data_IF_839053087757
#
_entry.id   IF_839053087757
#
_cell.length_a   1.000
_cell.length_b   1.000
_cell.length_c   1.000
_cell.angle_alpha   90.00
_cell.angle_beta   90.00
_cell.angle_gamma   90.00
#
_symmetry.space_group_name_H-M   'P 1'
#
loop_
_entity.id
_entity.type
_entity.pdbx_description
1 polymer ?
#
# COMPACT_ATOMS: atom_id res chain seq x y z
N UNK A 1 -15.66 28.58 -19.96
CA UNK A 1 -14.58 28.10 -20.61
C UNK A 1 -13.76 27.09 -19.88
N UNK A 2 -13.86 25.93 -20.45
CA UNK A 2 -12.58 24.74 -20.22
C UNK A 2 -13.29 23.83 -20.33
N UNK A 3 -13.98 22.89 -21.12
CA UNK A 3 -13.92 21.88 -21.75
C UNK A 3 -13.30 21.08 -22.57
N UNK A 4 -12.20 21.84 -23.56
CA UNK A 4 -12.00 22.05 -24.68
C UNK A 4 -10.12 21.16 -23.71
N UNK A 5 -9.88 22.52 -22.50
CA UNK A 5 -8.24 22.27 -22.12
C UNK A 5 -8.29 21.10 -21.21
N UNK A 6 -9.34 20.49 -20.48
CA UNK A 6 -9.46 19.25 -19.87
C UNK A 6 -9.14 18.08 -20.76
N UNK A 7 -9.47 18.36 -21.55
CA UNK A 7 -9.36 17.24 -23.02
C UNK A 7 -7.84 17.45 -23.26
N UNK A 8 -6.96 18.49 -23.70
CA UNK A 8 -5.63 18.15 -23.92
C UNK A 8 -4.71 18.22 -22.79
N UNK A 9 -4.64 18.26 -21.58
CA UNK A 9 -4.28 18.66 -20.59
C UNK A 9 -4.72 17.15 -19.81
N UNK A 10 -5.40 16.37 -19.96
CA UNK A 10 -5.67 15.25 -19.20
C UNK A 10 -6.28 15.22 -17.54
N UNK A 11 -6.87 14.28 -16.78
CA UNK A 11 -7.22 14.37 -15.81
C UNK A 11 -5.93 14.14 -14.75
N UNK A 12 -5.55 15.13 -14.01
CA UNK A 12 -4.73 15.03 -13.33
C UNK A 12 -4.74 13.92 -11.95
N UNK A 13 -5.75 13.42 -11.89
CA UNK A 13 -6.17 12.66 -11.23
C UNK A 13 -6.31 11.60 -11.52
N UNK A 14 -6.56 11.47 -12.58
CA UNK A 14 -7.10 9.83 -13.05
C UNK A 14 -5.22 9.51 -13.25
N UNK A 15 -3.86 9.94 -13.52
CA UNK A 15 -2.69 9.73 -13.29
C UNK A 15 -2.66 9.54 -11.93
N UNK A 16 -2.73 10.52 -10.78
CA UNK A 16 -2.60 9.21 -9.34
C UNK A 16 -3.74 8.23 -9.53
N UNK A 17 -4.62 8.19 -9.62
CA UNK A 17 -5.33 6.74 -9.33
C UNK A 17 -4.67 5.91 -10.57
N UNK A 18 -4.35 6.13 -11.59
CA UNK A 18 -3.73 4.46 -12.02
C UNK A 18 -2.39 4.08 -11.39
N UNK A 19 -1.52 5.19 -10.92
CA UNK A 19 -0.10 4.76 -9.47
C UNK A 19 -1.09 3.76 -8.96
N UNK A 20 -1.96 4.15 -7.99
CA UNK A 20 -2.31 3.50 -6.85
C UNK A 20 -2.74 2.29 -7.25
N UNK A 21 -3.51 2.33 -8.50
CA UNK A 21 -4.24 0.60 -8.96
C UNK A 21 -2.55 -0.47 -9.17
N UNK A 22 -2.48 0.79 -9.45
CA UNK A 22 -0.12 -0.47 -10.07
C UNK A 22 0.31 -0.42 -8.75
N UNK A 23 0.03 0.04 -7.72
CA UNK A 23 0.64 -0.63 -5.95
C UNK A 23 -0.50 -1.34 -5.70
N UNK A 24 -2.05 -0.92 -5.79
CA UNK A 24 -3.07 -2.29 -5.32
C UNK A 24 -2.38 -3.45 -6.44
N UNK A 25 -2.10 -3.51 -7.73
CA UNK A 25 -1.63 -4.50 -8.63
C UNK A 25 -0.43 -5.62 -8.07
N UNK A 26 0.69 -4.88 -7.64
CA UNK A 26 1.64 -5.39 -6.98
C UNK A 26 1.27 -5.85 -5.73
N UNK A 27 0.92 -5.38 -4.95
CA UNK A 27 0.13 -6.40 -3.59
C UNK A 27 -0.94 -7.81 -3.98
N UNK A 28 -1.64 -7.33 -5.12
CA UNK A 28 -2.39 -8.51 -5.13
C UNK A 28 -1.51 -9.64 -6.05
N UNK A 29 -0.55 -9.28 -6.86
CA UNK A 29 0.68 -10.35 -7.42
C UNK A 29 1.64 -10.76 -6.40
N UNK A 30 1.60 -10.65 -5.22
CA UNK A 30 2.06 -11.12 -3.77
C UNK A 30 1.40 -11.94 -2.90
N UNK A 31 0.15 -11.82 -3.36
CA UNK A 31 -1.14 -12.65 -2.55
C UNK A 31 -1.24 -13.87 -2.19
N UNK A 32 -0.64 -14.70 -3.72
CA UNK A 32 -0.60 -16.13 -3.53
C UNK A 32 1.13 -16.66 -2.77
N UNK A 33 1.76 -15.63 -2.69
CA UNK A 33 2.86 -15.74 -1.74
C UNK A 33 3.14 -15.58 -0.15
N UNK A 34 2.26 -14.85 0.18
CA UNK A 34 1.93 -14.40 1.35
C UNK A 34 0.80 -15.78 1.77
N UNK A 35 0.65 -16.16 1.24
CA UNK A 35 -0.80 -16.83 1.45
C UNK A 35 -0.24 -18.29 2.34
N UNK A 36 0.49 -18.57 1.76
CA UNK A 36 1.26 -19.31 2.16
C UNK A 36 2.83 -19.81 3.23
N UNK A 37 2.99 -18.80 3.59
CA UNK A 37 3.36 -18.40 5.02
C UNK A 37 2.87 -18.52 6.01
N UNK A 38 3.59 -18.94 6.84
CA UNK A 38 3.00 -19.39 8.03
C UNK A 38 3.00 -18.01 9.08
N UNK A 39 2.34 -18.23 10.19
CA UNK A 39 2.12 -16.76 11.25
C UNK A 39 3.51 -16.11 11.38
N UNK A 40 4.22 -17.47 12.16
CA UNK A 40 5.19 -16.68 12.38
C UNK A 40 6.58 -16.24 11.25
N UNK A 41 6.08 -17.02 10.14
CA UNK A 41 7.09 -16.65 8.95
C UNK A 41 6.40 -14.84 8.71
N UNK A 42 5.38 -14.32 8.90
CA UNK A 42 4.78 -13.01 8.37
C UNK A 42 5.07 -12.19 9.76
N UNK A 43 4.94 -12.58 11.04
CA UNK A 43 5.28 -11.80 11.79
C UNK A 43 7.30 -11.37 12.48
N UNK A 44 8.01 -12.51 11.72
CA UNK A 44 9.38 -12.47 11.05
C UNK A 44 9.71 -11.17 10.10
N UNK A 45 8.80 -11.33 9.36
CA UNK A 45 8.99 -10.12 8.25
C UNK A 45 8.83 -8.66 8.60
N UNK A 46 7.82 -8.14 9.93
CA UNK A 46 8.64 -7.03 11.05
C UNK A 46 9.68 -7.22 11.39
N UNK A 47 10.56 -7.72 12.04
CA UNK A 47 11.73 -8.06 12.94
C UNK A 47 12.56 -7.29 11.32
N UNK A 48 13.02 -8.15 10.71
CA UNK A 48 13.64 -8.09 9.78
C UNK A 48 13.51 -6.85 8.98
N UNK A 49 12.67 -6.26 8.40
CA UNK A 49 12.46 -4.97 8.14
C UNK A 49 12.89 -4.22 9.10
N UNK A 50 12.42 -3.83 10.30
CA UNK A 50 12.85 -2.71 11.37
C UNK A 50 14.58 -2.96 11.66
N UNK A 51 15.10 -4.02 11.15
CA UNK A 51 16.73 -4.29 11.37
C UNK A 51 17.14 -3.86 10.32
N UNK A 52 16.91 -4.25 9.28
CA UNK A 52 17.25 -3.41 8.16
C UNK A 52 17.05 -2.19 7.82
N UNK A 53 15.96 -1.26 7.99
CA UNK A 53 15.56 -0.08 8.11
C UNK A 53 16.53 0.59 9.08
N UNK A 54 17.03 0.07 10.44
CA UNK A 54 18.08 0.72 11.16
C UNK A 54 19.22 0.94 11.27
N UNK A 55 19.63 -0.10 10.21
CA UNK A 55 21.11 0.52 9.31
C UNK A 55 21.46 1.87 8.90
N UNK A 56 20.38 2.67 8.42
CA UNK A 56 19.89 3.36 7.66
C UNK A 56 20.26 4.84 8.74
N UNK A 57 20.89 5.73 8.74
CA UNK A 57 21.28 7.12 9.64
C UNK A 57 20.31 8.17 9.15
N UNK A 58 20.31 8.64 7.59
CA UNK A 58 19.33 9.69 7.17
C UNK A 58 17.94 9.16 6.88
N UNK A 59 16.89 10.14 7.06
CA UNK A 59 15.58 10.17 6.68
C UNK A 59 15.72 9.55 5.42
N UNK A 60 16.12 10.00 4.72
CA UNK A 60 15.59 10.17 3.08
C UNK A 60 16.24 8.52 2.77
N UNK A 61 17.30 7.83 2.89
CA UNK A 61 17.38 6.17 3.01
C UNK A 61 16.54 5.34 3.49
N UNK A 62 16.32 5.95 4.81
CA UNK A 62 15.05 5.00 5.49
C UNK A 62 13.65 5.01 4.42
N UNK A 63 13.29 6.62 3.96
CA UNK A 63 12.10 6.37 2.68
C UNK A 63 12.52 5.68 2.00
N UNK A 64 13.54 5.57 1.22
CA UNK A 64 13.99 4.66 -0.05
C UNK A 64 13.92 3.29 0.61
N UNK A 65 14.38 3.24 1.04
CA UNK A 65 14.09 1.34 1.85
C UNK A 65 12.19 1.23 2.00
N UNK A 66 11.74 2.12 2.32
CA UNK A 66 10.41 2.04 2.78
C UNK A 66 9.66 1.71 1.69
N UNK A 67 10.15 2.55 0.58
CA UNK A 67 9.59 2.60 -1.02
C UNK A 67 9.41 1.03 -1.17
N UNK A 68 11.44 0.61 -0.81
CA UNK A 68 11.41 -0.86 -1.60
C UNK A 68 10.41 -1.87 -0.79
N UNK A 69 10.16 -1.82 0.38
CA UNK A 69 9.58 -3.10 0.95
C UNK A 69 7.97 -2.82 0.88
N UNK A 70 7.60 -1.68 0.39
CA UNK A 70 6.01 -1.37 0.27
C UNK A 70 4.85 -2.35 -0.03
N UNK A 71 5.08 -2.97 -0.98
CA UNK A 71 4.21 -4.01 -1.73
C UNK A 71 4.30 -5.16 -0.40
N UNK A 72 5.51 -5.62 0.09
CA UNK A 72 5.49 -6.81 0.86
C UNK A 72 5.10 -6.51 1.96
N UNK A 73 5.00 -5.62 2.48
CA UNK A 73 4.45 -4.93 3.91
C UNK A 73 3.03 -4.73 3.87
N UNK A 74 3.07 -4.35 2.83
CA UNK A 74 1.00 -4.23 2.41
C UNK A 74 0.10 -5.65 2.04
N UNK A 75 1.26 -6.12 1.66
CA UNK A 75 0.63 -7.74 1.71
C UNK A 75 0.66 -8.46 2.96
N UNK A 76 1.95 -8.32 4.00
CA UNK A 76 1.87 -8.93 5.45
C UNK A 76 1.05 -8.79 5.83
N UNK A 77 0.48 -7.31 5.76
CA UNK A 77 -0.66 -6.45 6.80
C UNK A 77 -2.05 -7.72 6.27
N UNK A 78 -2.44 -7.47 4.30
CA UNK A 78 -3.68 -7.61 4.36
C UNK A 78 -3.63 -9.04 5.01
N UNK A 79 -2.47 -10.07 4.78
CA UNK A 79 -2.99 -11.49 5.21
C UNK A 79 -3.00 -11.81 6.82
N UNK A 80 -2.54 -10.73 7.43
CA UNK A 80 -2.44 -10.65 8.90
C UNK A 80 -3.79 -10.38 9.19
N UNK A 81 -4.42 -9.75 8.38
CA UNK A 81 -5.85 -9.10 8.67
C UNK A 81 -6.94 -10.10 8.77
N UNK A 82 -6.39 -10.82 7.17
CA UNK A 82 -7.54 -11.94 6.26
C UNK A 82 -7.38 -12.59 7.39
N UNK A 83 -6.36 -13.38 8.38
CA UNK A 83 -6.13 -14.48 9.37
C UNK A 83 -6.69 -14.17 10.82
N UNK A 84 -6.58 -12.78 11.18
CA UNK A 84 -7.15 -12.38 12.70
C UNK A 84 -8.22 -11.86 12.90
N UNK A 85 -8.88 -11.07 11.51
CA UNK A 85 -9.84 -10.34 11.75
C UNK A 85 -10.97 -11.28 10.88
N UNK A 86 -10.72 -12.04 10.03
CA UNK A 86 -11.07 -12.71 8.56
C UNK A 86 -11.90 -11.50 7.51
N UNK A 87 -11.06 -10.26 7.32
CA UNK A 87 -11.14 -9.41 6.72
C UNK A 87 -9.72 -9.12 5.79
N UNK A 88 -10.41 -9.12 4.44
CA UNK A 88 -9.04 -9.30 3.57
C UNK A 88 -9.44 -7.58 3.18
N UNK A 89 -8.37 -6.86 2.87
CA UNK A 89 -8.42 -5.48 2.26
C UNK A 89 -8.63 -5.93 0.72
N UNK A 90 -9.49 -4.71 0.63
CA UNK A 90 -9.72 -4.71 -1.01
C UNK A 90 -8.84 -3.92 -1.62
N UNK A 91 -9.17 -3.30 -2.80
CA UNK A 91 -7.67 -3.00 -3.29
C UNK A 91 -8.06 -1.07 -3.19
N UNK A 92 -9.09 -1.06 -2.94
CA UNK A 92 -9.77 0.51 -2.87
C UNK A 92 -8.77 1.14 -1.18
N UNK A 93 -8.64 -0.14 -0.28
CA UNK A 93 -8.02 0.27 0.64
C UNK A 93 -6.38 0.10 0.90
N UNK A 94 -6.19 -0.65 0.22
CA UNK A 94 -4.87 -0.89 -0.28
C UNK A 94 -4.46 0.79 -0.93
N UNK A 95 -5.23 1.00 -1.94
CA UNK A 95 -4.66 2.33 -2.44
C UNK A 95 -5.03 3.56 -1.63
N UNK A 96 -6.02 3.76 -0.56
CA UNK A 96 -6.34 4.76 0.85
C UNK A 96 -5.07 4.53 1.28
N UNK A 97 -4.10 3.65 1.86
CA UNK A 97 -3.23 3.42 2.59
C UNK A 97 -2.17 3.47 1.90
N UNK A 98 -2.02 2.90 0.58
CA UNK A 98 -0.67 3.97 0.13
C UNK A 98 -0.62 5.58 0.13
N UNK A 99 -1.72 6.24 0.03
CA UNK A 99 -2.64 7.61 -0.35
C UNK A 99 -1.47 8.24 1.41
N UNK A 100 -1.94 7.26 1.97
CA UNK A 100 -1.91 7.76 3.61
C UNK A 100 -0.02 8.20 3.79
N UNK A 101 0.27 6.99 3.56
CA UNK A 101 1.93 6.66 3.40
C UNK A 101 2.64 7.72 2.61
N UNK A 102 2.50 8.17 1.52
CA UNK A 102 2.68 9.44 0.77
C UNK A 102 2.46 10.25 1.02
N UNK A 103 1.48 10.59 2.99
CA UNK A 103 1.26 11.77 3.43
C UNK A 103 0.38 12.26 3.15
N UNK A 104 -0.44 12.11 2.05
CA UNK A 104 -1.79 12.45 1.59
C UNK A 104 -2.97 12.45 2.21
N UNK A 105 -4.01 13.17 1.72
CA UNK A 105 -5.21 12.45 2.61
C UNK A 105 -6.37 11.64 1.23
N UNK A 106 -6.97 10.43 2.14
CA UNK A 106 -7.14 9.21 1.00
C UNK A 106 -8.93 9.98 1.65
N UNK A 107 -9.49 10.29 0.54
CA UNK A 107 -10.88 10.41 0.75
C UNK A 107 -11.43 9.33 0.09
N UNK A 108 -12.00 8.51 1.06
CA UNK A 108 -12.48 7.22 1.29
C UNK A 108 -14.54 7.34 1.71
N UNK A 109 -15.03 6.95 0.86
CA UNK A 109 -16.70 7.15 1.34
C UNK A 109 -17.05 6.37 2.56
N UNK A 110 -18.26 6.51 3.26
CA UNK A 110 -18.30 5.55 4.83
C UNK A 110 -18.70 4.07 3.99
N UNK A 111 -17.97 3.35 4.70
CA UNK A 111 -18.43 1.86 4.69
C UNK A 111 -17.23 1.57 3.91
N UNK A 112 -16.36 2.03 3.32
CA UNK A 112 -14.85 1.59 3.03
C UNK A 112 -14.40 0.95 3.72
N UNK A 113 -14.46 1.01 4.82
CA UNK A 113 -13.58 0.08 5.80
C UNK A 113 -12.23 1.40 5.84
N UNK A 114 -12.42 2.23 6.49
CA UNK A 114 -11.46 3.45 6.50
C UNK A 114 -10.44 2.74 8.13
N UNK A 115 -10.52 2.29 8.64
CA UNK A 115 -10.33 1.91 10.18
C UNK A 115 -9.25 0.34 9.73
N UNK A 116 -9.74 -0.18 8.93
CA UNK A 116 -8.94 -1.99 8.60
C UNK A 116 -7.56 -0.97 7.96
#
# INVERSE_FOLDING_TARGET
MSSILKKFLGDPNAKVIKKLEEIASEVNKLEPEFEKKGDEEIAALTLKWKEEIAQFSSIEEKRAQLEQIRAQAFSAVREASKRTLGQRHYDAQIMGGYTLHEGNIAEMKTGEGKTL
#
